data_IF_221350202914
#
_entry.id   IF_221350202914
#
_cell.length_a   1.000
_cell.length_b   1.000
_cell.length_c   1.000
_cell.angle_alpha   90.00
_cell.angle_beta   90.00
_cell.angle_gamma   90.00
#
_symmetry.space_group_name_H-M   'P 1'
#
loop_
_entity.id
_entity.type
_entity.pdbx_description
1 polymer ?
#
# COMPACT_ATOMS: atom_id res chain seq x y z
N UNK A 1 -16.92 -25.52 -5.29
CA UNK A 1 -16.04 -24.66 -4.66
C UNK A 1 -14.61 -24.33 -4.55
N UNK A 2 -13.93 -26.20 -4.92
CA UNK A 2 -12.48 -26.13 -4.81
C UNK A 2 -11.65 -24.64 -6.20
N UNK A 3 -12.53 -24.67 -7.43
CA UNK A 3 -11.83 -23.89 -8.15
C UNK A 3 -11.98 -22.78 -8.17
N UNK A 4 -12.98 -22.71 -7.44
CA UNK A 4 -13.13 -21.18 -7.02
C UNK A 4 -11.98 -20.14 -5.99
N UNK A 5 -12.13 -21.15 -5.46
CA UNK A 5 -10.75 -20.98 -4.25
C UNK A 5 -9.19 -20.95 -4.93
N UNK A 6 -9.05 -22.05 -6.00
CA UNK A 6 -8.00 -22.11 -6.93
C UNK A 6 -7.34 -20.83 -8.51
N UNK A 7 -8.42 -20.04 -8.43
CA UNK A 7 -8.65 -18.97 -9.23
C UNK A 7 -8.41 -17.65 -8.55
N UNK A 8 -9.23 -17.38 -7.21
CA UNK A 8 -8.94 -16.82 -6.44
C UNK A 8 -7.41 -16.67 -5.84
N UNK A 9 -6.95 -17.96 -5.68
CA UNK A 9 -5.66 -18.18 -4.89
C UNK A 9 -4.64 -17.46 -6.26
N UNK A 10 -4.85 -18.13 -7.49
CA UNK A 10 -4.02 -17.22 -8.86
C UNK A 10 -4.03 -15.76 -8.42
N UNK A 11 -4.94 -14.76 -8.45
CA UNK A 11 -5.73 -13.75 -8.37
C UNK A 11 -4.77 -12.98 -7.58
N UNK A 12 -4.84 -13.57 -6.43
CA UNK A 12 -4.13 -12.69 -5.02
C UNK A 12 -2.62 -12.86 -5.26
N UNK A 13 -2.21 -14.10 -5.78
CA UNK A 13 -0.45 -14.52 -6.17
C UNK A 13 0.20 -13.07 -6.91
N UNK A 14 -0.91 -12.97 -8.08
CA UNK A 14 -0.65 -12.15 -8.86
C UNK A 14 -0.56 -10.71 -8.67
N UNK A 15 -1.61 -10.60 -8.43
CA UNK A 15 -1.63 -8.93 -7.44
C UNK A 15 -0.30 -8.77 -6.36
N UNK A 16 -0.45 -9.86 -5.50
CA UNK A 16 1.07 -9.57 -4.65
C UNK A 16 2.26 -9.52 -5.28
N UNK A 17 2.51 -10.35 -6.32
CA UNK A 17 3.82 -10.02 -7.23
C UNK A 17 3.78 -8.95 -8.06
N UNK A 18 2.65 -8.46 -8.32
CA UNK A 18 2.82 -7.29 -8.67
C UNK A 18 3.06 -5.91 -8.13
N UNK A 19 2.37 -6.23 -6.87
CA UNK A 19 2.88 -5.20 -6.14
C UNK A 19 4.28 -5.05 -5.81
N UNK A 20 4.78 -6.26 -5.40
CA UNK A 20 6.13 -6.42 -4.39
C UNK A 20 7.09 -5.50 -5.59
N UNK A 21 6.92 -5.94 -7.25
CA UNK A 21 7.50 -5.42 -8.41
C UNK A 21 7.52 -3.53 -8.28
N UNK A 22 6.10 -3.29 -7.80
CA UNK A 22 5.84 -1.78 -7.94
C UNK A 22 6.69 -1.20 -6.80
N UNK A 23 6.24 -1.66 -5.30
CA UNK A 23 6.96 -1.42 -4.53
C UNK A 23 8.39 -1.33 -4.61
N UNK A 24 9.47 -2.20 -5.44
CA UNK A 24 10.61 -1.99 -5.71
C UNK A 24 11.04 -0.82 -6.63
N UNK A 25 9.80 -0.67 -7.92
CA UNK A 25 10.35 0.19 -8.58
C UNK A 25 9.75 1.62 -7.58
N UNK A 26 9.02 2.45 -7.42
CA UNK A 26 8.65 3.32 -6.16
C UNK A 26 10.25 3.41 -5.62
N UNK A 27 10.82 2.23 -4.31
CA UNK A 27 12.27 2.72 -3.69
C UNK A 27 13.25 3.56 -4.59
N UNK A 28 12.95 2.79 -6.18
CA UNK A 28 14.08 3.14 -6.89
C UNK A 28 13.72 4.67 -7.30
N UNK A 29 12.65 4.75 -7.36
CA UNK A 29 12.30 6.63 -7.95
C UNK A 29 12.48 7.22 -6.23
N UNK A 30 12.17 6.87 -5.27
CA UNK A 30 12.62 7.66 -4.30
C UNK A 30 13.84 7.74 -4.07
N UNK A 31 15.02 6.62 -4.05
CA UNK A 31 16.23 6.95 -4.73
C UNK A 31 16.74 7.76 -5.54
N UNK A 32 16.32 7.72 -6.60
CA UNK A 32 16.55 8.88 -7.61
C UNK A 32 16.13 9.82 -6.76
N UNK A 33 15.18 9.85 -6.47
CA UNK A 33 14.76 11.69 -5.84
C UNK A 33 15.71 12.22 -5.06
N UNK A 34 16.05 11.67 -3.74
CA UNK A 34 17.16 11.49 -2.66
C UNK A 34 18.39 11.81 -3.04
N UNK A 35 18.68 11.10 -4.27
CA UNK A 35 20.41 11.44 -5.00
C UNK A 35 20.08 13.08 -6.01
N UNK A 36 19.12 13.36 -6.59
CA UNK A 36 18.95 14.68 -7.12
C UNK A 36 18.10 15.72 -6.95
N UNK A 37 17.23 15.49 -5.85
CA UNK A 37 16.43 16.47 -5.45
C UNK A 37 15.15 16.86 -6.26
N UNK A 38 15.20 18.39 -6.57
CA UNK A 38 14.18 18.49 -7.34
C UNK A 38 14.43 18.64 -8.79
N UNK A 39 15.78 18.51 -8.78
CA UNK A 39 16.07 17.99 -10.88
C UNK A 39 15.80 16.61 -10.97
N UNK A 40 15.50 15.62 -10.40
CA UNK A 40 15.07 14.44 -10.90
C UNK A 40 14.17 14.34 -12.02
N UNK A 41 13.59 15.42 -12.03
CA UNK A 41 12.40 15.40 -13.70
C UNK A 41 10.80 15.55 -12.30
N UNK A 42 10.28 16.06 -13.74
CA UNK A 42 8.83 16.21 -12.89
C UNK A 42 7.64 14.90 -12.41
N UNK A 43 8.06 13.73 -13.12
CA UNK A 43 7.61 12.54 -12.76
C UNK A 43 7.73 12.12 -11.13
N UNK A 44 9.32 12.36 -11.59
CA UNK A 44 9.75 11.79 -9.95
C UNK A 44 9.60 12.57 -8.62
N UNK A 45 9.59 13.80 -9.03
CA UNK A 45 9.15 14.82 -7.85
C UNK A 45 7.51 14.38 -8.00
N UNK A 46 6.38 14.45 -8.89
CA UNK A 46 4.85 14.03 -8.39
C UNK A 46 5.15 12.73 -8.15
N UNK A 47 5.76 11.38 -8.38
CA UNK A 47 5.67 10.39 -7.13
C UNK A 47 5.93 10.48 -6.01
N UNK A 48 6.66 11.04 -5.61
CA UNK A 48 7.33 11.52 -4.19
C UNK A 48 6.45 12.40 -3.52
N UNK A 49 5.80 13.60 -3.87
CA UNK A 49 5.09 14.21 -3.43
C UNK A 49 3.43 13.38 -2.97
N UNK A 50 3.20 12.68 -4.24
CA UNK A 50 2.23 11.84 -3.98
C UNK A 50 2.10 10.84 -2.50
N UNK A 51 3.14 10.15 -2.64
CA UNK A 51 3.72 9.17 -1.58
C UNK A 51 4.20 9.70 -0.27
N UNK A 52 4.45 11.40 0.09
CA UNK A 52 4.55 12.05 0.73
C UNK A 52 2.76 12.20 1.38
N UNK A 53 1.89 12.43 1.23
CA UNK A 53 0.76 12.56 1.57
C UNK A 53 0.40 11.31 2.20
N UNK A 54 0.32 9.85 1.22
CA UNK A 54 -0.12 9.03 1.96
C UNK A 54 0.66 8.49 2.84
N UNK A 55 2.14 8.82 3.10
CA UNK A 55 2.91 8.84 4.52
C UNK A 55 1.89 10.02 5.46
N UNK A 56 2.15 10.82 5.11
CA UNK A 56 1.57 11.99 6.02
C UNK A 56 0.07 11.39 6.48
N UNK A 57 -0.91 10.28 6.20
CA UNK A 57 -1.69 9.97 6.77
C UNK A 57 -1.87 9.00 7.87
N UNK A 58 -0.53 8.18 7.30
CA UNK A 58 -0.16 7.02 8.22
C UNK A 58 0.23 7.50 9.58
N UNK A 59 -0.50 8.34 10.27
CA UNK A 59 0.12 8.85 11.76
C UNK A 59 -0.43 7.66 12.73
N UNK A 60 -0.02 7.49 13.93
CA UNK A 60 -0.53 6.87 15.06
C UNK A 60 -1.53 6.56 15.48
N UNK A 61 -2.38 7.91 15.61
CA UNK A 61 -3.88 8.02 15.55
C UNK A 61 -4.31 7.37 14.32
N UNK A 62 -4.21 7.39 13.28
CA UNK A 62 -4.82 6.36 11.95
C UNK A 62 -4.80 5.13 12.01
N UNK A 63 -3.84 4.73 12.57
CA UNK A 63 -3.53 3.61 12.72
C UNK A 63 -3.97 2.66 13.66
N UNK A 64 -4.46 3.64 14.83
CA UNK A 64 -5.33 3.02 16.09
C UNK A 64 -6.64 3.54 15.63
N UNK A 65 -6.86 3.73 14.94
CA UNK A 65 -8.15 3.94 14.36
C UNK A 65 -8.77 2.89 13.67
N UNK A 66 -7.82 2.77 12.47
CA UNK A 66 -8.18 1.60 11.74
C UNK A 66 -8.14 0.04 12.78
N UNK A 67 -7.37 -0.04 13.26
CA UNK A 67 -7.76 -1.11 14.49
C UNK A 67 -8.54 -1.34 15.12
N UNK A 68 -8.84 -0.35 15.92
CA UNK A 68 -10.49 0.12 16.40
C UNK A 68 -11.57 -0.75 15.76
N UNK A 69 -11.56 -0.29 14.30
CA UNK A 69 -12.69 -0.29 13.57
C UNK A 69 -12.47 -2.06 13.23
N UNK A 70 -11.35 -2.03 12.93
CA UNK A 70 -11.57 -4.03 12.66
C UNK A 70 -11.87 -4.62 13.58
N UNK A 71 -11.07 -4.29 14.48
CA UNK A 71 -11.33 -5.46 16.04
C UNK A 71 -12.91 -4.95 16.38
N UNK A 72 -13.63 -3.75 15.83
CA UNK A 72 -14.90 -3.92 16.25
C UNK A 72 -15.78 -4.34 15.28
N UNK A 73 -15.37 -4.69 13.93
CA UNK A 73 -15.84 -5.40 12.80
C UNK A 73 -15.96 -6.86 13.15
N UNK A 74 -15.10 -7.46 13.55
CA UNK A 74 -14.40 -8.80 13.78
C UNK A 74 -15.72 -9.34 15.32
N UNK A 75 -15.39 -8.18 16.06
CA UNK A 75 -16.40 -8.32 17.82
C UNK A 75 -18.46 -8.62 16.93
N UNK A 76 -18.74 -7.38 16.12
CA UNK A 76 -20.26 -7.21 15.28
C UNK A 76 -20.23 -8.63 14.79
N UNK A 77 -19.08 -8.98 13.83
CA UNK A 77 -19.49 -10.44 13.23
C UNK A 77 -19.42 -11.69 14.18
N UNK A 78 -18.78 -11.79 15.14
CA UNK A 78 -18.98 -12.65 15.56
C UNK A 78 -20.56 -12.77 16.99
N UNK A 79 -21.29 -11.46 17.17
CA UNK A 79 -22.17 -11.38 17.54
C UNK A 79 -23.71 -11.77 16.54
N UNK A 80 -23.25 -11.51 15.65
CA UNK A 80 -24.58 -11.75 14.26
C UNK A 80 -24.10 -13.44 14.12
#
# INVERSE_FOLDING_TARGET
>A
MEELIDILSRIRSVIFRTAEIGIGLIGVIVISYLLLGEGAGEYVNSVVQNLAVVVSILKPETVVAVAVLVVGYYILRRYR
#
